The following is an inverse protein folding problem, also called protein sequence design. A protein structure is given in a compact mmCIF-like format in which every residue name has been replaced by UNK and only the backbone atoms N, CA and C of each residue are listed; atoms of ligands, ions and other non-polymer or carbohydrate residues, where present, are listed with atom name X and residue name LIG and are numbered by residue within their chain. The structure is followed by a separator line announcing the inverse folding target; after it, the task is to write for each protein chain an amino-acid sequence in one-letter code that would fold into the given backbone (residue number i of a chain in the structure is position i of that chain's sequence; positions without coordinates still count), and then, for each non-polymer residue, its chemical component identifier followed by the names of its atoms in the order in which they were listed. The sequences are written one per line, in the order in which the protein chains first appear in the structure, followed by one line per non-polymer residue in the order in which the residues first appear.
data_IF_880904259403
#
_entry.id   IF_880904259403
#
_cell.length_a   1.000
_cell.length_b   1.000
_cell.length_c   1.000
_cell.angle_alpha   90.00
_cell.angle_beta   90.00
_cell.angle_gamma   90.00
#
_symmetry.space_group_name_H-M   'P 1'
#
loop_
_entity.id
_entity.type
_entity.pdbx_description
1 polymer ?
#
# COMPACT_ATOMS: atom_id res chain seq x y z
N UNK A 1 4.51 -14.44 -12.99
CA UNK A 1 4.72 -14.31 -11.29
C UNK A 1 5.86 -13.84 -10.47
N UNK A 2 5.96 -12.93 -9.59
CA UNK A 2 7.27 -12.10 -9.16
C UNK A 2 7.57 -13.27 -8.05
N UNK A 3 8.87 -13.95 -8.22
CA UNK A 3 9.73 -14.62 -7.81
C UNK A 3 9.87 -14.50 -6.60
N UNK A 4 9.46 -13.41 -5.70
CA UNK A 4 9.54 -12.88 -4.05
C UNK A 4 7.74 -13.20 -3.57
N UNK A 5 6.99 -13.46 -4.14
CA UNK A 5 5.96 -13.73 -3.78
C UNK A 5 5.41 -14.68 -2.63
N UNK A 6 5.76 -15.54 -3.02
CA UNK A 6 6.10 -16.48 -1.40
C UNK A 6 6.44 -16.15 -0.46
N UNK A 7 7.48 -15.16 -0.19
CA UNK A 7 7.91 -14.54 0.90
C UNK A 7 7.29 -13.02 1.05
N UNK A 8 6.69 -12.68 0.50
CA UNK A 8 5.52 -11.30 0.57
C UNK A 8 4.37 -11.83 1.57
N UNK A 9 4.11 -12.96 1.54
CA UNK A 9 2.97 -13.64 2.13
C UNK A 9 3.22 -13.79 4.02
N UNK A 10 4.44 -14.19 4.22
CA UNK A 10 5.25 -14.37 5.29
C UNK A 10 5.40 -13.23 6.00
N UNK A 11 5.34 -11.93 5.58
CA UNK A 11 5.63 -10.65 6.24
C UNK A 11 4.57 -9.49 6.02
N UNK A 12 4.97 -8.33 6.89
CA UNK A 12 4.44 -7.35 6.10
C UNK A 12 5.03 -6.79 5.34
N UNK A 13 4.52 -5.92 4.62
CA UNK A 13 5.02 -5.18 3.70
C UNK A 13 4.63 -3.80 3.67
N UNK A 14 5.02 -2.59 3.21
CA UNK A 14 5.04 -1.33 2.67
C UNK A 14 5.26 -1.02 1.67
N UNK A 15 3.92 -1.10 0.58
CA UNK A 15 3.98 -0.72 -0.41
C UNK A 15 4.53 0.82 -1.11
N UNK A 16 5.59 1.12 -1.67
CA UNK A 16 6.68 1.75 -2.50
C UNK A 16 5.84 3.12 -3.78
N UNK A 17 5.02 2.28 -4.64
CA UNK A 17 4.40 2.48 -5.51
C UNK A 17 3.21 2.22 -6.50
N UNK A 18 2.60 3.03 -6.96
CA UNK A 18 1.45 2.46 -7.51
C UNK A 18 1.30 2.76 -9.07
N UNK A 19 0.80 1.89 -9.84
CA UNK A 19 0.53 2.74 -11.37
C UNK A 19 -0.44 2.96 -12.05
N UNK A 20 -0.59 3.71 -12.27
CA UNK A 20 -2.31 4.23 -12.86
C UNK A 20 -2.77 3.46 -13.99
N UNK A 21 -2.15 2.41 -14.45
CA UNK A 21 -2.51 1.72 -15.71
C UNK A 21 -2.53 -0.27 -15.70
N UNK A 22 -3.19 -0.58 -16.96
CA UNK A 22 -3.14 -2.18 -16.73
C UNK A 22 -4.20 -2.86 -16.10
N UNK A 23 -4.95 -2.03 -15.53
CA UNK A 23 -5.95 -3.08 -14.62
C UNK A 23 -7.03 -3.41 -15.35
N UNK A 24 -6.88 -4.83 -15.94
CA UNK A 24 -7.52 -5.87 -16.50
C UNK A 24 -8.64 -6.95 -15.84
N UNK A 25 -8.24 -6.94 -14.59
CA UNK A 25 -9.07 -8.12 -14.09
C UNK A 25 -10.09 -7.08 -13.51
N UNK A 26 -11.33 -8.23 -12.88
CA UNK A 26 -12.46 -7.41 -12.82
C UNK A 26 -12.64 -7.66 -11.03
N UNK A 27 -13.51 -6.31 -10.56
CA UNK A 27 -14.00 -6.74 -8.89
C UNK A 27 -14.84 -7.45 -8.78
N UNK A 28 -15.12 -7.64 -7.29
CA UNK A 28 -15.51 -8.85 -6.77
C UNK A 28 -17.42 -8.78 -7.47
N UNK A 29 -17.60 -7.34 -7.40
CA UNK A 29 -18.88 -6.72 -8.62
C UNK A 29 -18.60 -7.11 -9.77
N UNK A 30 -17.58 -7.74 -10.60
CA UNK A 30 -17.78 -8.11 -11.95
C UNK A 30 -17.02 -6.44 -12.60
N UNK A 31 -16.88 -5.68 -12.22
CA UNK A 31 -16.36 -4.00 -13.09
C UNK A 31 -15.12 -4.23 -13.20
N UNK A 32 -14.60 -3.60 -14.28
CA UNK A 32 -12.96 -2.92 -14.49
C UNK A 32 -13.24 -1.63 -14.78
N UNK A 33 -11.80 -1.10 -14.31
CA UNK A 33 -12.14 0.49 -14.68
C UNK A 33 -12.00 0.71 -16.31
N UNK A 34 -12.72 2.47 -16.23
CA UNK A 34 -12.97 2.45 -17.92
C UNK A 34 -11.40 2.44 -18.37
N UNK A 35 -11.28 2.81 -19.35
CA UNK A 35 -9.53 2.36 -20.18
C UNK A 35 -8.58 2.25 -19.32
N UNK A 36 -8.76 1.00 -18.32
CA UNK A 36 -8.22 0.08 -17.65
C UNK A 36 -7.08 1.00 -17.03
N UNK A 37 -7.42 2.19 -16.41
CA UNK A 37 -6.92 3.13 -15.66
C UNK A 37 -7.45 3.54 -14.55
N UNK A 38 -6.66 4.12 -13.68
CA UNK A 38 -7.30 4.65 -12.51
C UNK A 38 -7.88 6.49 -12.27
N UNK A 39 -6.93 7.18 -12.70
CA UNK A 39 -6.95 8.57 -12.72
C UNK A 39 -6.81 8.76 -14.58
N UNK A 40 -7.93 9.37 -15.38
CA UNK A 40 -7.67 9.51 -16.76
C UNK A 40 -6.64 10.56 -16.71
N UNK A 41 -5.94 10.57 -17.44
CA UNK A 41 -4.58 11.98 -17.34
C UNK A 41 -4.01 12.19 -16.31
N UNK A 42 -3.74 10.74 -15.46
CA UNK A 42 -3.15 10.92 -14.10
C UNK A 42 -1.36 10.63 -14.71
N UNK A 43 -0.10 10.44 -13.66
CA UNK A 43 0.26 10.33 -13.78
C UNK A 43 0.68 8.59 -14.11
N UNK A 44 2.23 8.35 -14.71
CA UNK A 44 2.06 6.97 -15.17
C UNK A 44 2.09 6.26 -13.29
N UNK A 45 3.00 6.68 -12.74
CA UNK A 45 3.53 5.96 -11.32
C UNK A 45 3.18 7.23 -10.10
N UNK A 46 2.94 6.63 -9.37
CA UNK A 46 2.75 8.00 -8.04
C UNK A 46 3.88 7.02 -6.54
N UNK A 47 4.67 7.60 -6.43
CA UNK A 47 5.56 7.01 -4.82
C UNK A 47 4.78 7.76 -3.99
N UNK A 48 4.83 6.81 -2.84
CA UNK A 48 4.37 8.05 -1.48
C UNK A 48 5.92 8.92 -0.69
N UNK A 49 5.36 10.06 -0.93
CA UNK A 49 6.54 11.03 -0.33
C UNK A 49 6.65 10.43 1.68
N UNK A 50 6.12 10.11 1.95
CA UNK A 50 6.46 9.47 3.54
C UNK A 50 7.60 8.50 3.41
N UNK A 51 8.71 8.90 3.87
CA UNK A 51 10.07 8.25 4.16
C UNK A 51 9.82 6.84 5.16
N UNK A 52 9.72 5.97 4.80
CA UNK A 52 9.12 4.40 5.01
C UNK A 52 10.23 3.69 5.55
N UNK A 53 11.55 4.23 5.79
CA UNK A 53 12.68 3.72 5.89
C UNK A 53 12.21 3.07 7.47
N UNK A 54 11.97 1.90 7.35
CA UNK A 54 11.03 1.21 8.66
C UNK A 54 12.14 -0.63 8.74
N UNK A 55 12.48 -1.21 9.47
CA UNK A 55 12.30 -2.25 9.91
C UNK A 55 11.86 -3.14 9.12
N UNK A 56 10.96 -3.26 7.89
CA UNK A 56 9.76 -3.98 7.41
C UNK A 56 10.50 -4.23 5.65
N UNK A 57 9.98 -5.10 5.18
CA UNK A 57 10.64 -5.68 3.51
C UNK A 57 9.42 -4.70 2.77
N UNK A 58 9.86 -3.94 2.09
CA UNK A 58 9.68 -3.03 0.50
C UNK A 58 8.82 -4.31 -0.30
N UNK A 59 8.17 -3.18 -0.66
CA UNK A 59 7.03 -3.82 -2.06
C UNK A 59 6.84 -2.84 -2.76
N UNK A 60 7.17 -2.80 -4.36
CA UNK A 60 6.92 -2.06 -5.41
C UNK A 60 6.18 -2.82 -6.20
N UNK A 61 5.02 -3.83 -5.37
CA UNK A 61 4.12 -4.59 -6.12
C UNK A 61 2.82 -4.61 -5.47
N UNK A 62 1.85 -4.01 -5.13
CA UNK A 62 1.01 -3.68 -4.64
C UNK A 62 0.36 -4.71 -5.13
N UNK A 63 0.30 -5.58 -6.04
CA UNK A 63 -0.52 -6.64 -6.55
C UNK A 63 -1.16 -6.35 -7.95
N UNK A 64 -1.93 -6.99 -8.38
CA UNK A 64 -2.63 -7.18 -9.78
C UNK A 64 -3.91 -6.05 -10.10
N UNK A 65 -4.60 -5.87 -9.08
CA UNK A 65 -5.63 -4.78 -9.47
C UNK A 65 -5.69 -4.51 -8.23
N UNK A 66 -7.03 -4.66 -7.09
CA UNK A 66 -7.71 -3.99 -6.30
C UNK A 66 -6.41 -2.90 -4.93
N UNK A 67 -5.55 -3.68 -4.69
CA UNK A 67 -4.49 -3.17 -3.64
C UNK A 67 -3.60 -2.18 -4.45
N UNK A 68 -3.09 -2.56 -5.49
CA UNK A 68 -2.73 -1.47 -6.77
C UNK A 68 -3.38 -0.38 -6.81
N UNK A 69 -4.85 -0.30 -7.27
CA UNK A 69 -5.88 0.59 -8.00
C UNK A 69 -5.86 1.48 -6.03
N UNK A 70 -6.39 1.00 -5.29
CA UNK A 70 -6.50 2.12 -3.74
C UNK A 70 -5.07 2.53 -3.77
N UNK A 71 -3.37 1.96 -3.82
CA UNK A 71 -2.48 2.40 -3.70
C UNK A 71 -2.52 3.62 -4.16
N UNK A 72 -2.63 3.51 -5.85
CA UNK A 72 -2.51 4.27 -6.32
C UNK A 72 -3.22 6.05 -6.60
N UNK A 73 -4.78 5.46 -6.52
CA UNK A 73 -5.62 6.49 -5.76
C UNK A 73 -5.52 7.44 -4.45
N UNK A 74 -4.61 6.75 -3.37
CA UNK A 74 -4.49 7.86 -2.27
C UNK A 74 -3.58 8.36 -2.36
N UNK A 75 -2.18 8.30 -2.77
CA UNK A 75 -0.79 9.81 -2.98
C UNK A 75 -1.82 10.10 -3.49
N UNK A 76 -2.08 10.30 -4.88
CA UNK A 76 -3.49 10.92 -5.95
C UNK A 76 -3.63 11.88 -5.13
N UNK A 77 -4.62 11.96 -4.78
CA UNK A 77 -5.38 12.48 -3.49
C UNK A 77 -4.78 12.65 -2.52
N UNK A 78 -4.16 12.60 -1.79
CA UNK A 78 -3.73 12.61 -0.57
C UNK A 78 -2.28 13.80 -0.69
N UNK A 79 -2.38 14.02 -2.40
CA UNK A 79 -0.80 14.91 -2.40
C UNK A 79 0.49 14.18 -2.01
N UNK A 80 0.78 12.93 -2.39
CA UNK A 80 1.69 11.94 -2.21
C UNK A 80 1.66 11.22 -0.95
N UNK A 81 1.00 11.81 0.08
CA UNK A 81 1.08 11.11 1.63
C UNK A 81 0.11 10.09 2.04
N UNK A 82 0.15 8.59 1.20
CA UNK A 82 -0.09 7.44 1.61
C UNK A 82 0.63 6.62 1.86
N UNK A 83 0.15 5.56 2.76
CA UNK A 83 0.53 3.95 2.75
C UNK A 83 -0.44 2.92 2.68
N UNK A 84 0.19 2.18 2.01
CA UNK A 84 -0.66 0.80 2.35
C UNK A 84 -0.09 -0.24 3.34
N UNK A 85 -0.15 -1.12 3.62
CA UNK A 85 0.21 -1.79 4.23
C UNK A 85 -0.20 -3.39 4.13
N UNK A 86 0.42 -4.36 3.45
CA UNK A 86 0.22 -5.82 3.48
C UNK A 86 0.07 -5.87 4.16
N UNK A 87 -0.73 -6.94 4.97
CA UNK A 87 -0.38 -7.99 6.04
C UNK A 87 0.00 -9.49 5.79
N UNK A 88 0.64 -10.29 6.70
CA UNK A 88 0.92 -11.80 5.87
C UNK A 88 -0.29 -12.62 6.05
N UNK A 89 -0.73 -12.92 5.27
CA UNK A 89 -1.85 -13.74 5.07
C UNK A 89 -1.77 -15.26 5.66
N UNK A 90 -0.37 -15.98 6.49
CA UNK A 90 0.46 -16.85 6.90
C UNK A 90 1.58 -17.31 7.09
N UNK A 91 2.00 -17.68 8.08
CA UNK A 91 2.64 -17.61 8.78
C UNK A 91 3.39 -17.36 10.06
N UNK A 92 3.73 -17.55 11.32
CA UNK A 92 3.92 -16.90 12.65
C UNK A 92 3.90 -15.35 12.66
N UNK A 93 3.91 -14.33 11.66
CA UNK A 93 3.54 -13.15 11.69
C UNK A 93 2.17 -13.30 11.27
N UNK A 94 1.41 -13.77 11.11
CA UNK A 94 -0.26 -13.86 10.79
C UNK A 94 -1.00 -14.03 12.00
N UNK A 95 -0.48 -14.65 13.00
CA UNK A 95 -1.22 -14.99 14.45
C UNK A 95 -1.67 -13.05 15.10
N UNK A 96 -2.92 -12.68 15.19
CA UNK A 96 -2.82 -11.43 15.66
C UNK A 96 -2.24 -11.18 16.75
N UNK A 97 -1.67 -12.08 17.78
CA UNK A 97 -0.91 -11.65 18.88
C UNK A 97 0.13 -11.27 18.45
N UNK A 98 0.81 -11.56 17.65
CA UNK A 98 1.92 -11.31 16.92
C UNK A 98 2.08 -10.16 15.71
N UNK A 99 0.75 -9.83 14.99
CA UNK A 99 0.62 -9.06 13.72
C UNK A 99 0.18 -7.72 14.52
N UNK A 100 -0.89 -7.48 15.86
CA UNK A 100 -1.40 -5.98 16.20
C UNK A 100 -0.47 -5.45 16.89
N UNK A 101 0.68 -5.62 17.65
CA UNK A 101 2.01 -5.23 18.30
C UNK A 101 2.78 -4.28 17.20
N UNK A 102 3.03 -5.46 16.24
CA UNK A 102 3.91 -5.28 14.71
C UNK A 102 3.29 -3.71 14.39
N UNK A 103 1.94 -4.10 13.92
CA UNK A 103 1.16 -3.21 13.41
C UNK A 103 1.09 -1.87 14.40
N UNK A 104 0.82 -1.85 15.08
CA UNK A 104 0.96 -0.81 16.37
C UNK A 104 2.31 0.37 16.12
N UNK A 105 3.40 -1.00 16.48
CA UNK A 105 4.93 0.12 16.20
C UNK A 105 4.93 0.64 15.04
N UNK A 106 4.18 -0.13 13.49
CA UNK A 106 4.68 0.53 12.26
C UNK A 106 3.99 2.08 12.17
N UNK A 107 2.80 1.74 12.70
CA UNK A 107 1.38 3.00 12.81
C UNK A 107 2.13 4.14 13.70
N UNK A 108 2.77 3.67 14.54
CA UNK A 108 3.10 4.58 15.65
C UNK A 108 3.87 5.34 15.09
N UNK A 109 5.33 4.85 14.37
CA UNK A 109 6.80 5.46 13.50
C UNK A 109 6.31 6.18 12.50
N UNK A 110 4.90 5.84 11.21
CA UNK A 110 4.47 6.32 10.47
C UNK A 110 3.98 7.83 10.57
N UNK A 111 3.29 7.97 11.88
CA UNK A 111 2.78 8.72 12.81
C UNK A 111 3.55 10.02 13.24
N UNK A 112 5.14 9.30 13.83
CA UNK A 112 6.05 10.12 14.58
C UNK A 112 6.72 10.73 12.91
N UNK A 113 7.05 10.16 11.88
CA UNK A 113 7.53 10.36 11.14
C UNK A 113 6.38 11.59 10.44
N UNK A 114 5.44 11.53 10.10
CA UNK A 114 4.47 12.60 9.73
C UNK A 114 4.46 14.13 10.79
N UNK A 115 4.22 13.75 12.23
CA UNK A 115 4.29 15.08 12.89
C UNK A 115 5.52 15.69 13.27
N UNK A 116 6.90 15.20 12.81
CA UNK A 116 7.89 15.62 13.19
C UNK A 116 8.33 16.47 11.34
N UNK A 117 7.17 16.43 10.51
CA UNK A 117 7.57 17.06 9.43
C UNK A 117 5.79 17.93 9.41
N UNK A 118 5.92 18.87 10.46
CA UNK A 118 4.73 19.89 10.65
C UNK A 118 3.74 20.45 9.61
N UNK A 119 2.83 19.33 9.56
CA UNK A 119 1.62 19.67 8.32
C UNK A 119 0.36 18.53 9.15
N UNK A 120 -1.04 19.22 9.26
CA UNK A 120 -1.98 18.43 9.81
C UNK A 120 -2.96 17.83 8.29
N UNK A 121 -2.73 16.54 7.63
CA UNK A 121 -3.45 16.17 6.32
C UNK A 121 -3.55 14.76 7.16
N UNK A 122 -4.97 14.74 6.22
CA UNK A 122 -5.59 12.96 6.46
C UNK A 122 -4.33 12.53 5.37
N UNK A 123 -4.21 11.09 6.45
CA UNK A 123 -3.45 9.41 6.06
C UNK A 123 -4.60 8.74 5.79
N UNK A 124 -4.65 7.94 4.50
CA UNK A 124 -5.36 6.67 4.30
C UNK A 124 -4.32 5.57 4.77
N UNK A 125 -4.31 4.55 6.03
CA UNK A 125 -4.13 3.61 6.33
C UNK A 125 -5.59 2.41 5.51
N UNK A 126 -5.11 1.85 4.32
CA UNK A 126 -6.03 0.77 4.09
C UNK A 126 -5.23 -0.68 4.35
N UNK A 127 -6.05 -1.73 4.56
CA UNK A 127 -6.00 -2.88 5.80
C UNK A 127 -6.89 -3.96 4.32
N UNK A 128 -6.06 -4.44 3.54
CA UNK A 128 -7.03 -5.55 2.54
C UNK A 128 -6.36 -6.82 2.96
#
# INVERSE_FOLDING_TARGET
MDPLWPHFSKCITLEQTGKNHCYKDRDVSGLCPDHHCCIEEGPERLDSIIDMRLDVIYSRDAGRYQCDFVYYYLPYHGRGKAVLIHVPASGSLASPEKLVPQLQTIIQALLLTLNTGLQTHSFFLFKI
#
